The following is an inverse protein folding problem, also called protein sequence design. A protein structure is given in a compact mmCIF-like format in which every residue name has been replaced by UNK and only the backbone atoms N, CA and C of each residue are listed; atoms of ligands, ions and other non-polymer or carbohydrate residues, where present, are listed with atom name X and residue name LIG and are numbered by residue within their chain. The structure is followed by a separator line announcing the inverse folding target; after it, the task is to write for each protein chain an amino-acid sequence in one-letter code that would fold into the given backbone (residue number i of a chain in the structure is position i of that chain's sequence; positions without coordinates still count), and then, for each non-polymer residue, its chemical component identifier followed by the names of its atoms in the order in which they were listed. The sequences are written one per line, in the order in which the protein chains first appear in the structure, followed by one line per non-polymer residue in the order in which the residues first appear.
data_IF_433656008647
#
_entry.id   IF_433656008647
#
_cell.length_a   1.000
_cell.length_b   1.000
_cell.length_c   1.000
_cell.angle_alpha   90.00
_cell.angle_beta   90.00
_cell.angle_gamma   90.00
#
_symmetry.space_group_name_H-M   'P 1'
#
loop_
_entity.id
_entity.type
_entity.pdbx_description
1 polymer ?
#
# COMPACT_ATOMS: atom_id res chain seq x y z
N UNK A 1 22.80 7.79 -19.05
CA UNK A 1 22.23 7.18 -17.94
C UNK A 1 21.20 5.81 -18.32
N UNK A 2 20.95 4.61 -17.61
CA UNK A 2 20.17 3.48 -18.20
C UNK A 2 18.71 4.04 -17.54
N UNK A 3 17.66 4.34 -18.42
CA UNK A 3 16.45 4.54 -18.01
C UNK A 3 15.59 2.81 -17.96
N UNK A 4 15.19 2.79 -16.92
CA UNK A 4 14.51 1.27 -16.68
C UNK A 4 13.02 1.77 -15.81
N UNK A 5 11.97 1.22 -16.37
CA UNK A 5 10.65 0.82 -15.57
C UNK A 5 10.27 -0.30 -14.73
N UNK A 6 9.96 -0.11 -13.50
CA UNK A 6 9.95 -1.62 -12.29
C UNK A 6 8.15 -1.27 -12.32
N UNK A 7 7.92 -2.73 -12.78
CA UNK A 7 6.53 -2.79 -12.40
C UNK A 7 6.20 -3.47 -10.81
N UNK A 8 5.31 -3.67 -10.51
CA UNK A 8 4.76 -4.14 -9.33
C UNK A 8 5.32 -5.84 -9.44
N UNK A 9 6.01 -6.62 -8.41
CA UNK A 9 6.33 -7.80 -8.67
C UNK A 9 5.10 -8.72 -8.69
N UNK A 10 5.04 -9.75 -9.63
CA UNK A 10 3.86 -10.82 -9.99
C UNK A 10 4.34 -12.25 -9.50
N UNK A 11 3.43 -12.89 -9.17
CA UNK A 11 3.33 -14.07 -8.76
C UNK A 11 3.22 -15.18 -9.93
N UNK A 12 4.44 -16.17 -10.25
CA UNK A 12 3.99 -17.31 -10.96
C UNK A 12 2.75 -18.38 -10.54
N UNK A 13 2.26 -18.72 -12.05
CA UNK A 13 1.03 -19.39 -11.31
C UNK A 13 1.93 -20.65 -12.10
N UNK A 14 1.37 -22.10 -11.57
CA UNK A 14 1.74 -23.09 -12.50
C UNK A 14 0.21 -23.91 -12.97
N UNK A 15 0.43 -24.56 -13.75
CA UNK A 15 -0.92 -25.45 -13.94
C UNK A 15 -0.60 -27.00 -13.71
N UNK A 16 -0.96 -27.78 -12.76
CA UNK A 16 -0.98 -28.94 -11.87
C UNK A 16 -2.33 -29.69 -12.74
N UNK A 17 -1.58 -30.86 -13.33
CA UNK A 17 -3.21 -31.60 -13.61
C UNK A 17 -4.96 -30.88 -14.22
N UNK A 18 -3.71 -29.86 -14.99
CA UNK A 18 -5.53 -29.06 -15.69
C UNK A 18 -6.05 -27.85 -13.95
N UNK A 19 -4.84 -28.04 -13.43
CA UNK A 19 -5.66 -26.80 -12.16
C UNK A 19 -4.49 -25.75 -11.85
N UNK A 20 -5.15 -24.72 -12.27
CA UNK A 20 -3.91 -23.15 -11.59
C UNK A 20 -3.48 -23.67 -10.38
N UNK A 21 -2.09 -23.66 -10.28
CA UNK A 21 -1.83 -23.56 -8.42
C UNK A 21 -0.73 -22.50 -8.48
N UNK A 22 -0.82 -22.14 -7.23
CA UNK A 22 -0.15 -20.96 -6.39
C UNK A 22 1.44 -21.27 -6.14
N UNK A 23 2.21 -21.04 -5.65
CA UNK A 23 3.88 -21.23 -4.84
C UNK A 23 2.64 -20.57 -3.19
N UNK A 24 3.13 -21.45 -2.52
CA UNK A 24 2.86 -21.54 -0.65
C UNK A 24 4.19 -20.88 -0.02
N UNK A 25 4.33 -20.32 0.84
CA UNK A 25 5.29 -20.34 1.38
C UNK A 25 5.33 -20.23 2.75
N UNK A 26 6.31 -20.81 3.28
CA UNK A 26 6.36 -21.12 5.08
C UNK A 26 6.62 -19.73 5.34
N UNK A 27 6.22 -18.67 5.98
CA UNK A 27 6.40 -17.56 6.83
C UNK A 27 6.34 -18.50 8.43
N UNK A 28 7.92 -17.39 8.93
CA UNK A 28 7.80 -17.38 10.06
C UNK A 28 8.33 -15.86 10.50
N UNK A 29 7.43 -15.46 11.68
CA UNK A 29 7.38 -14.15 12.16
C UNK A 29 8.04 -14.57 13.89
N UNK A 30 8.99 -13.65 13.94
CA UNK A 30 9.40 -13.16 15.54
C UNK A 30 9.43 -12.11 16.10
N UNK A 31 8.33 -11.79 16.97
CA UNK A 31 7.16 -10.55 17.01
C UNK A 31 7.16 -10.44 18.62
N UNK A 32 7.20 -9.41 19.34
CA UNK A 32 6.63 -8.99 20.42
C UNK A 32 4.99 -9.38 21.02
N UNK A 33 4.55 -9.78 21.98
CA UNK A 33 3.50 -10.36 22.07
C UNK A 33 2.30 -9.42 22.20
N UNK A 34 2.49 -8.12 21.81
CA UNK A 34 1.27 -7.16 21.62
C UNK A 34 1.12 -7.04 20.27
N UNK A 35 2.00 -6.96 19.53
CA UNK A 35 1.98 -7.28 17.80
C UNK A 35 1.48 -8.79 17.77
N UNK A 36 1.19 -9.84 18.32
CA UNK A 36 0.55 -10.69 18.23
C UNK A 36 -0.74 -11.28 17.57
N UNK A 37 -1.33 -10.65 17.73
CA UNK A 37 -2.88 -10.34 17.23
C UNK A 37 -2.84 -9.35 16.58
N UNK A 38 -2.31 -8.59 15.95
CA UNK A 38 -2.39 -7.68 14.54
C UNK A 38 -1.66 -8.76 13.81
N UNK A 39 -1.08 -9.36 13.60
CA UNK A 39 -0.19 -9.97 12.96
C UNK A 39 -1.09 -10.95 12.25
N UNK A 40 -1.49 -12.08 13.37
CA UNK A 40 -2.59 -13.29 12.70
C UNK A 40 -3.75 -12.34 12.43
N UNK A 41 -4.62 -11.27 12.27
CA UNK A 41 -5.70 -10.84 11.95
C UNK A 41 -4.98 -10.12 10.14
N UNK A 42 -4.23 -9.86 10.25
CA UNK A 42 -3.56 -9.50 8.70
C UNK A 42 -3.30 -10.63 7.89
N UNK A 43 -2.58 -11.30 8.45
CA UNK A 43 -2.12 -12.73 8.12
C UNK A 43 -3.42 -13.05 7.49
N UNK A 44 -4.11 -13.55 8.10
CA UNK A 44 -6.01 -14.31 8.21
C UNK A 44 -6.24 -13.46 7.02
N UNK A 45 -6.55 -12.06 6.81
CA UNK A 45 -6.96 -11.64 5.64
C UNK A 45 -6.43 -11.78 4.39
N UNK A 46 -5.01 -12.16 4.29
CA UNK A 46 -4.43 -12.61 3.05
C UNK A 46 -4.06 -14.21 2.95
N UNK A 47 -5.32 -14.94 4.15
CA UNK A 47 -5.48 -16.18 3.16
C UNK A 47 -4.16 -16.94 4.04
N UNK A 48 -3.40 -16.62 4.77
CA UNK A 48 -1.92 -17.28 5.54
C UNK A 48 -3.34 -18.20 6.86
N UNK A 49 -2.62 -19.39 6.43
CA UNK A 49 -2.76 -20.75 7.70
C UNK A 49 -1.78 -20.86 8.34
N UNK A 50 -2.05 -20.37 9.88
CA UNK A 50 -1.09 -20.83 10.86
C UNK A 50 -1.15 -22.38 11.10
N UNK A 51 0.47 -22.49 11.54
CA UNK A 51 0.89 -23.97 11.76
C UNK A 51 0.92 -23.71 12.90
N UNK A 52 1.90 -23.01 13.49
CA UNK A 52 2.85 -23.08 14.60
C UNK A 52 2.97 -21.80 15.51
N UNK A 53 2.51 -22.01 17.05
CA UNK A 53 2.89 -20.80 17.53
C UNK A 53 3.29 -21.32 19.13
N UNK A 54 4.26 -20.50 19.67
CA UNK A 54 5.12 -20.74 20.95
C UNK A 54 5.79 -19.06 20.80
N UNK A 55 5.58 -18.80 22.47
CA UNK A 55 6.12 -18.11 23.49
C UNK A 55 6.42 -18.50 23.83
N UNK A 56 8.43 -17.64 24.19
CA UNK A 56 9.39 -17.62 24.64
C UNK A 56 8.89 -16.95 26.11
N UNK A 57 9.97 -17.08 26.95
CA UNK A 57 9.63 -16.75 28.66
C UNK A 57 10.43 -15.21 28.58
N UNK A 58 11.07 -14.65 27.33
CA UNK A 58 11.30 -13.48 27.14
C UNK A 58 10.59 -12.31 27.14
N UNK A 59 9.01 -12.65 26.49
CA UNK A 59 8.13 -11.96 26.26
C UNK A 59 7.89 -11.95 24.45
N UNK A 60 8.35 -12.72 23.87
CA UNK A 60 8.79 -13.02 22.42
C UNK A 60 7.39 -13.98 21.35
N UNK A 61 7.10 -13.57 21.02
CA UNK A 61 6.11 -15.32 19.93
C UNK A 61 6.64 -15.33 18.99
N UNK A 62 7.06 -16.75 18.41
CA UNK A 62 7.48 -16.80 17.03
C UNK A 62 5.94 -17.70 16.84
N UNK A 63 5.44 -16.92 15.15
CA UNK A 63 4.23 -17.69 14.57
C UNK A 63 4.96 -18.65 13.25
N UNK A 64 4.68 -19.43 12.72
CA UNK A 64 4.77 -19.98 11.60
C UNK A 64 3.55 -19.70 10.93
N UNK A 65 3.34 -19.82 9.58
CA UNK A 65 2.21 -19.42 8.68
C UNK A 65 2.82 -20.36 7.20
N UNK A 66 1.76 -21.11 6.75
CA UNK A 66 1.83 -20.97 5.53
C UNK A 66 0.85 -20.17 4.52
N UNK A 67 1.60 -19.37 3.80
CA UNK A 67 0.82 -18.12 2.86
C UNK A 67 1.05 -18.75 1.40
N UNK A 68 0.30 -18.17 0.67
CA UNK A 68 0.23 -17.45 -0.76
C UNK A 68 1.38 -16.55 -0.81
N UNK A 69 2.29 -16.92 -1.95
CA UNK A 69 3.34 -15.92 -1.86
C UNK A 69 2.42 -14.18 -2.58
N UNK A 70 1.73 -14.20 -3.32
CA UNK A 70 0.99 -13.09 -3.47
C UNK A 70 0.21 -12.23 -2.14
N UNK A 71 0.30 -13.04 -0.81
CA UNK A 71 -0.05 -12.57 0.58
C UNK A 71 1.10 -11.72 0.86
N UNK A 72 2.07 -12.49 0.57
CA UNK A 72 3.80 -11.15 0.95
C UNK A 72 4.03 -10.49 0.25
N UNK A 73 3.16 -9.95 -1.08
CA UNK A 73 3.69 -8.67 -1.48
C UNK A 73 3.06 -7.45 -0.77
N UNK A 74 3.38 -6.88 -0.93
CA UNK A 74 3.43 -5.10 0.35
C UNK A 74 3.57 -5.68 2.39
N UNK A 75 3.24 -6.73 2.47
CA UNK A 75 2.98 -7.27 3.59
C UNK A 75 4.65 -6.87 4.80
N UNK A 76 5.05 -6.43 3.92
CA UNK A 76 6.35 -6.45 4.81
C UNK A 76 6.80 -4.96 5.36
N UNK A 77 6.10 -3.97 4.70
CA UNK A 77 5.74 -2.36 5.38
C UNK A 77 4.84 -2.39 6.29
N UNK A 78 3.49 -3.55 6.11
CA UNK A 78 2.60 -3.42 7.40
C UNK A 78 3.43 -4.05 8.52
N UNK A 79 4.12 -5.20 8.44
CA UNK A 79 5.11 -5.77 9.60
C UNK A 79 5.89 -5.02 10.57
N UNK A 80 6.78 -4.17 9.64
CA UNK A 80 7.40 -3.61 10.31
C UNK A 80 6.79 -2.06 11.17
N UNK A 81 5.28 -1.79 10.40
CA UNK A 81 4.69 -0.67 11.60
C UNK A 81 3.86 -1.26 12.30
N UNK A 82 3.25 -2.85 12.38
CA UNK A 82 2.71 -3.17 13.35
C UNK A 82 3.87 -3.73 14.60
N UNK A 83 4.61 -3.81 14.05
CA UNK A 83 5.81 -4.82 15.17
C UNK A 83 7.06 -3.15 15.53
N UNK A 84 6.66 -1.96 14.96
CA UNK A 84 6.71 -0.93 15.08
C UNK A 84 9.13 -1.57 15.08
N UNK A 85 9.49 -1.70 14.27
CA UNK A 85 10.58 -2.57 13.26
C UNK A 85 11.51 -3.51 14.47
N UNK A 86 10.42 -4.06 15.66
CA UNK A 86 11.13 -4.81 16.53
C UNK A 86 10.78 -6.14 16.06
N UNK A 87 10.25 -6.89 15.00
CA UNK A 87 9.99 -7.61 14.58
C UNK A 87 10.76 -8.64 13.52
N UNK A 88 11.47 -9.94 13.78
CA UNK A 88 12.13 -10.63 12.06
C UNK A 88 10.96 -11.43 11.55
N UNK A 89 11.15 -11.19 10.11
CA UNK A 89 10.51 -12.10 9.04
C UNK A 89 11.32 -12.65 8.39
N UNK A 90 11.10 -14.27 8.25
CA UNK A 90 11.67 -14.80 7.26
C UNK A 90 10.11 -15.45 6.65
N UNK A 91 11.12 -15.66 4.98
CA UNK A 91 9.52 -16.72 4.37
C UNK A 91 11.13 -17.59 3.50
N UNK A 92 10.39 -19.18 2.69
CA UNK A 92 10.83 -19.84 2.30
C UNK A 92 9.79 -20.61 1.28
N UNK A 93 10.12 -20.93 0.18
CA UNK A 93 9.07 -21.71 -0.47
C UNK A 93 8.94 -22.82 -0.17
N UNK A 94 7.82 -23.34 -0.08
CA UNK A 94 7.22 -24.26 0.50
C UNK A 94 6.68 -25.47 -0.01
N UNK A 95 5.51 -25.42 -1.07
CA UNK A 95 5.03 -26.31 -2.11
C UNK A 95 4.17 -25.12 -3.46
N UNK A 96 3.43 -26.19 -4.07
CA UNK A 96 2.42 -25.21 -4.95
C UNK A 96 0.65 -25.78 -4.67
N UNK A 97 0.39 -25.64 -4.86
CA UNK A 97 -1.01 -25.22 -4.12
C UNK A 97 -2.39 -25.23 -5.04
N UNK A 98 -3.23 -25.76 -5.52
CA UNK A 98 -4.57 -25.29 -6.15
C UNK A 98 -4.55 -23.62 -5.61
N UNK A 99 -4.78 -22.69 -6.45
CA UNK A 99 -5.29 -21.44 -6.46
C UNK A 99 -6.71 -20.81 -5.18
N UNK A 100 -6.18 -20.46 -3.93
CA UNK A 100 -7.13 -20.28 -2.91
C UNK A 100 -8.13 -18.78 -3.79
N UNK A 101 -9.07 -18.57 -3.92
CA UNK A 101 -9.74 -17.70 -4.07
C UNK A 101 -8.82 -16.42 -4.59
N UNK A 102 -9.69 -14.77 -4.35
CA UNK A 102 -9.19 -13.82 -4.65
C UNK A 102 -9.26 -13.34 -2.69
N UNK A 103 -7.93 -12.20 -2.71
CA UNK A 103 -7.91 -11.27 -1.38
C UNK A 103 -7.96 -10.04 -1.79
N UNK A 104 -8.17 -9.46 -1.28
CA UNK A 104 -8.41 -7.43 -1.78
C UNK A 104 -6.78 -7.19 -1.34
N UNK A 105 -5.94 -6.86 -2.52
CA UNK A 105 -4.86 -6.37 -2.58
C UNK A 105 -4.44 -5.05 -1.77
N UNK A 106 -5.93 -4.83 -2.54
CA UNK A 106 -6.00 -3.24 -2.42
C UNK A 106 -7.43 -2.45 -1.70
N UNK A 107 -7.29 -1.81 -0.69
CA UNK A 107 -8.93 -1.56 -0.55
C UNK A 107 -9.21 -0.37 -0.92
N UNK A 108 -8.34 0.83 -1.09
CA UNK A 108 -9.03 2.00 -1.69
C UNK A 108 -8.56 2.50 -3.31
N UNK A 109 -9.27 2.91 -3.99
CA UNK A 109 -8.51 3.41 -5.36
C UNK A 109 -7.28 4.37 -5.42
N UNK A 110 -7.24 4.73 -6.41
CA UNK A 110 -6.13 5.46 -6.96
C UNK A 110 -7.21 7.19 -6.92
N UNK A 111 -5.75 7.79 -6.99
CA UNK A 111 -6.30 9.56 -7.78
C UNK A 111 -5.20 9.55 -9.16
N UNK A 112 -6.11 9.83 -10.01
CA UNK A 112 -5.48 9.98 -11.39
C UNK A 112 -5.51 11.16 -11.82
N UNK A 113 -4.20 11.83 -12.70
CA UNK A 113 -4.33 13.22 -13.05
C UNK A 113 -5.12 13.28 -14.34
N UNK A 114 -6.44 14.16 -14.34
CA UNK A 114 -7.16 14.10 -15.26
C UNK A 114 -6.75 15.02 -16.50
N UNK A 115 -5.31 15.16 -16.48
CA UNK A 115 -4.87 16.09 -17.95
C UNK A 115 -3.54 16.11 -17.48
N UNK A 116 -2.26 16.49 -18.51
CA UNK A 116 -1.42 17.20 -18.57
C UNK A 116 -1.19 18.26 -17.70
N UNK A 117 -0.14 18.54 -16.86
CA UNK A 117 0.50 20.36 -16.89
C UNK A 117 0.89 19.84 -15.42
N UNK A 118 1.19 21.16 -14.55
CA UNK A 118 1.94 21.44 -13.14
C UNK A 118 0.27 21.31 -12.26
N UNK A 119 0.83 20.60 -11.04
CA UNK A 119 -0.24 20.34 -9.77
C UNK A 119 0.25 21.87 -9.25
N UNK A 120 -0.51 21.94 -8.79
CA UNK A 120 -0.88 23.38 -8.02
C UNK A 120 -1.38 23.48 -6.84
N UNK A 121 -0.77 24.22 -5.96
CA UNK A 121 -1.29 24.01 -4.20
C UNK A 121 -2.68 24.22 -3.95
N UNK A 122 -3.42 24.84 -4.93
CA UNK A 122 -4.91 25.40 -5.04
C UNK A 122 -5.81 24.05 -5.39
N UNK A 123 -4.91 22.93 -6.52
CA UNK A 123 -5.46 21.88 -6.98
C UNK A 123 -5.96 20.76 -5.99
N UNK A 124 -4.61 21.17 -5.58
CA UNK A 124 -4.14 19.31 -4.49
C UNK A 124 -4.83 20.13 -2.90
N UNK A 125 -5.07 21.34 -2.20
CA UNK A 125 -6.23 21.65 -1.08
C UNK A 125 -7.17 21.58 -1.40
N UNK A 126 -7.86 21.69 -2.31
CA UNK A 126 -9.25 21.83 -2.59
C UNK A 126 -9.54 20.29 -2.94
N UNK A 127 -8.59 19.14 -2.86
CA UNK A 127 -9.16 17.64 -3.43
C UNK A 127 -8.77 16.93 -1.72
N UNK A 128 -7.90 17.48 -0.72
CA UNK A 128 -7.16 17.13 0.44
C UNK A 128 -8.52 16.33 0.44
N UNK A 129 -9.23 15.90 0.90
CA UNK A 129 -10.74 15.17 1.13
C UNK A 129 -10.65 14.08 0.93
N UNK A 130 -10.26 14.06 -0.56
CA UNK A 130 -10.70 12.75 -1.47
C UNK A 130 -9.58 12.04 -1.29
N UNK A 131 -8.11 12.01 -0.65
CA UNK A 131 -7.34 11.41 -0.24
C UNK A 131 -5.79 11.28 -0.15
N UNK A 132 -4.98 10.62 -0.20
CA UNK A 132 -3.57 11.18 0.15
C UNK A 132 -2.87 11.10 -0.86
N UNK A 133 -1.79 12.54 -1.15
CA UNK A 133 -1.36 12.69 -2.15
C UNK A 133 0.43 11.70 -2.41
N UNK A 134 0.86 11.64 -3.12
CA UNK A 134 2.47 11.29 -3.62
C UNK A 134 3.23 12.53 -4.20
N UNK A 135 2.47 12.90 -4.64
CA UNK A 135 3.51 14.26 -5.40
C UNK A 135 2.94 15.57 -4.20
N UNK A 136 3.85 16.61 -5.09
CA UNK A 136 4.28 18.12 -4.22
C UNK A 136 3.60 18.77 -5.39
N UNK A 137 3.12 20.05 -4.57
CA UNK A 137 2.74 20.98 -5.60
C UNK A 137 4.04 21.59 -6.63
N UNK A 138 3.86 22.00 -8.15
CA UNK A 138 5.00 22.06 -8.91
C UNK A 138 5.15 21.29 -9.50
N UNK A 139 5.24 19.63 -9.36
CA UNK A 139 5.32 18.64 -9.97
C UNK A 139 5.09 19.13 -11.07
N UNK A 140 5.56 18.42 -12.42
CA UNK A 140 4.91 18.25 -13.66
C UNK A 140 4.10 16.38 -13.42
N UNK A 141 3.08 16.26 -14.26
CA UNK A 141 2.00 15.43 -14.53
C UNK A 141 1.33 15.23 -15.71
N UNK A 142 1.50 14.07 -15.92
CA UNK A 142 0.56 13.69 -17.28
C UNK A 142 -0.44 12.98 -17.07
N UNK A 143 -1.45 13.07 -17.95
CA UNK A 143 -2.19 12.21 -17.61
C UNK A 143 -2.82 11.02 -18.04
N UNK A 144 -3.38 10.35 -16.85
CA UNK A 144 -3.49 9.04 -16.90
C UNK A 144 -2.65 8.75 -15.51
N UNK A 145 -1.60 9.98 -14.89
CA UNK A 145 -0.38 9.56 -13.70
C UNK A 145 -0.85 9.06 -12.29
N UNK A 146 -0.71 8.25 -12.24
CA UNK A 146 -1.09 8.23 -10.57
C UNK A 146 -0.86 9.37 -9.32
N UNK A 147 -1.31 10.02 -8.68
CA UNK A 147 -0.72 11.28 -7.87
C UNK A 147 -0.68 10.69 -6.46
N UNK A 148 -2.38 9.96 -6.38
CA UNK A 148 -2.60 9.63 -4.82
C UNK A 148 -3.16 7.74 -4.80
N UNK A 149 -3.59 8.19 -3.34
CA UNK A 149 -4.38 7.09 -2.79
C UNK A 149 -5.78 7.58 -2.52
N UNK A 150 -6.88 7.41 -3.12
CA UNK A 150 -8.17 7.87 -2.64
C UNK A 150 -8.83 7.24 -1.19
N UNK A 151 -9.34 8.04 -0.36
CA UNK A 151 -10.31 7.76 0.50
C UNK A 151 -11.13 6.80 -0.02
N UNK A 152 -11.90 5.93 -1.31
CA UNK A 152 -12.93 5.16 -1.61
C UNK A 152 -12.81 4.67 -2.30
N UNK A 153 -12.98 2.69 -2.18
CA UNK A 153 -12.59 2.09 -3.46
C UNK A 153 -12.56 2.12 -5.04
N UNK A 154 -13.16 3.09 -4.98
CA UNK A 154 -12.89 3.65 -6.54
C UNK A 154 -12.02 4.61 -6.90
N UNK A 155 -11.46 4.23 -8.41
CA UNK A 155 -10.80 4.78 -8.76
C UNK A 155 -11.20 6.59 -9.17
N UNK A 156 -10.67 7.51 -8.88
CA UNK A 156 -10.98 8.54 -9.18
C UNK A 156 -10.04 10.03 -10.19
N UNK A 157 -10.29 10.62 -11.39
CA UNK A 157 -9.84 11.12 -12.10
C UNK A 157 -9.97 12.48 -11.34
N UNK A 158 -8.63 12.88 -11.32
CA UNK A 158 -8.82 14.74 -10.37
C UNK A 158 -7.90 15.98 -11.82
N UNK A 159 -8.72 17.08 -11.92
CA UNK A 159 -7.81 18.04 -12.12
C UNK A 159 -6.98 18.77 -11.40
N UNK A 160 -5.76 18.61 -10.99
CA UNK A 160 -4.80 19.11 -10.16
C UNK A 160 -3.96 20.37 -10.54
N UNK A 161 -4.06 20.96 -11.75
CA UNK A 161 -3.20 21.07 -12.49
C UNK A 161 -4.13 22.86 -12.72
N UNK A 162 -5.84 23.12 -11.90
CA UNK A 162 -6.33 23.99 -11.86
C UNK A 162 -5.49 25.13 -11.05
N UNK A 163 -5.66 26.61 -11.66
CA UNK A 163 -5.52 27.65 -10.71
C UNK A 163 -6.35 28.20 -10.40
N UNK A 164 -5.91 28.99 -8.93
CA UNK A 164 -6.95 30.02 -8.52
C UNK A 164 -7.60 31.20 -9.29
N UNK A 165 -8.94 31.12 -9.06
CA UNK A 165 -9.54 32.43 -10.64
C UNK A 165 -8.84 33.56 -9.57
N UNK A 166 -8.15 34.36 -9.94
CA UNK A 166 -8.39 35.81 -9.28
C UNK A 166 -10.01 36.58 -9.04
N UNK A 167 -10.72 36.60 -8.07
CA UNK A 167 -11.40 37.65 -8.01
C UNK A 167 -11.00 38.70 -7.38
N UNK A 168 -11.80 39.92 -7.84
CA UNK A 168 -11.54 40.90 -7.53
C UNK A 168 -12.08 41.87 -5.89
N UNK A 169 -12.72 40.36 -5.38
CA UNK A 169 -13.46 40.35 -3.85
C UNK A 169 -12.22 39.96 -3.09
N UNK A 170 -11.75 41.53 -2.39
CA UNK A 170 -10.61 41.27 -1.03
C UNK A 170 -11.58 40.98 0.07
N UNK A 171 -11.42 39.83 0.57
CA UNK A 171 -11.96 38.71 2.00
C UNK A 171 -11.27 39.80 2.87
N UNK A 172 -11.44 40.47 3.39
CA UNK A 172 -10.54 40.92 4.84
C UNK A 172 -10.57 39.96 5.80
N UNK A 173 -10.03 38.51 5.59
CA UNK A 173 -10.02 37.62 6.01
C UNK A 173 -8.53 37.00 6.85
N UNK A 174 -7.97 37.13 7.52
CA UNK A 174 -6.53 36.61 8.15
C UNK A 174 -6.46 35.58 6.78
N UNK A 175 -5.17 35.72 5.87
CA UNK A 175 -4.37 34.21 5.53
C UNK A 175 -4.34 33.21 6.90
N UNK A 176 -5.17 32.42 6.34
CA UNK A 176 -4.73 30.87 7.43
C UNK A 176 -3.36 30.88 6.54
N UNK A 177 -2.55 30.43 7.60
CA UNK A 177 -0.98 29.66 6.41
C UNK A 177 -1.67 28.34 6.38
N UNK A 178 -2.44 27.79 4.98
CA UNK A 178 -3.18 26.73 4.47
C UNK A 178 -2.04 25.96 4.47
N UNK A 179 -1.65 24.66 4.99
CA UNK A 179 -0.84 23.83 5.18
C UNK A 179 -1.44 22.50 4.22
N UNK A 180 -0.66 22.05 3.62
CA UNK A 180 -1.01 20.98 2.76
C UNK A 180 -0.25 19.61 3.52
N UNK A 181 -1.34 18.91 3.76
CA UNK A 181 -1.03 17.25 4.19
C UNK A 181 0.70 16.72 3.77
N UNK A 182 1.95 16.13 4.38
CA UNK A 182 2.87 15.57 3.75
C UNK A 182 2.52 14.84 2.86
N UNK A 183 2.95 14.53 1.32
CA UNK A 183 2.60 13.69 0.53
C UNK A 183 3.01 12.23 1.15
N UNK A 184 3.09 11.09 1.19
CA UNK A 184 3.28 9.83 1.16
C UNK A 184 4.63 9.59 0.10
N UNK A 185 5.73 9.32 0.60
CA UNK A 185 6.85 8.35 -0.36
C UNK A 185 6.64 7.09 -0.13
N UNK A 186 6.43 7.17 -1.75
CA UNK A 186 6.20 5.78 -2.55
C UNK A 186 7.77 4.86 -2.35
N UNK A 187 7.61 4.03 -1.59
CA UNK A 187 8.60 3.02 -1.85
C UNK A 187 8.48 2.01 -2.61
N UNK A 188 9.65 0.97 -3.17
CA UNK A 188 9.60 -0.05 -4.22
C UNK A 188 8.84 -0.99 -3.76
N UNK A 189 8.77 -1.17 -2.68
CA UNK A 189 7.74 -2.48 -1.71
C UNK A 189 6.55 -1.97 -0.71
#
# INVERSE_FOLDING_TARGET
GFEFQISQPQVIFREIDNVQCEPIETLVLDVPESAVGSCIEKLGSRKAEMKNMQTSSDGRTQLEFLVPSRGLIGFRGEFVRITRGEGIMSHSFHEYKPKTGDFETRRNGVLIAFEEGVATFYALKNAEDRGVYFIKPGVRVYKGMIIGENNRPQDLELNICKTKQLTNMRSAGAEELDTLQSPIEITLE
#
